data_IF_171739421197
#
_entry.id   IF_171739421197
#
_cell.length_a   1.000
_cell.length_b   1.000
_cell.length_c   1.000
_cell.angle_alpha   90.00
_cell.angle_beta   90.00
_cell.angle_gamma   90.00
#
_symmetry.space_group_name_H-M   'P 1'
#
loop_
_entity.id
_entity.type
_entity.pdbx_description
1 polymer ?
#
# COMPACT_ATOMS: atom_id res chain seq x y z
N UNK A 1 -2.65 -10.94 2.86
CA UNK A 1 -2.18 -10.27 4.03
C UNK A 1 -0.82 -10.62 4.21
N UNK A 2 -0.92 -11.52 5.07
CA UNK A 2 0.61 -12.55 5.40
C UNK A 2 1.54 -12.75 4.62
N UNK A 3 0.99 -13.56 3.47
CA UNK A 3 2.12 -13.84 2.79
C UNK A 3 2.82 -13.16 1.87
N UNK A 4 2.53 -11.87 1.41
CA UNK A 4 3.26 -10.68 0.78
C UNK A 4 3.48 -9.90 1.87
N UNK A 5 2.78 -9.23 2.65
CA UNK A 5 3.49 -8.34 3.73
C UNK A 5 4.21 -8.75 4.86
N UNK A 6 4.75 -10.14 4.80
CA UNK A 6 5.51 -10.99 6.01
C UNK A 6 6.38 -11.59 5.43
N UNK A 7 5.76 -13.02 5.00
CA UNK A 7 6.52 -14.39 5.17
C UNK A 7 7.78 -14.05 3.80
N UNK A 8 7.24 -13.51 2.76
CA UNK A 8 7.23 -13.53 1.59
C UNK A 8 8.77 -12.02 1.59
N UNK A 9 8.75 -10.69 2.40
CA UNK A 9 9.39 -10.11 2.39
C UNK A 9 10.36 -10.71 4.13
N UNK A 10 10.23 -10.93 4.63
CA UNK A 10 11.06 -11.92 5.80
C UNK A 10 12.32 -12.36 4.78
N UNK A 11 11.68 -13.28 4.01
CA UNK A 11 12.44 -14.09 3.29
C UNK A 11 13.01 -13.76 2.33
N UNK A 12 13.28 -12.31 1.88
CA UNK A 12 13.89 -11.84 0.77
C UNK A 12 15.18 -11.07 1.23
N UNK A 13 14.36 -10.43 2.31
CA UNK A 13 15.31 -9.54 3.56
C UNK A 13 15.94 -10.27 4.19
N UNK A 14 15.67 -11.69 4.74
CA UNK A 14 16.94 -12.72 5.03
C UNK A 14 18.15 -13.18 4.35
N UNK A 15 17.56 -13.68 2.97
CA UNK A 15 18.53 -13.95 1.46
C UNK A 15 19.34 -12.65 1.96
N UNK A 16 18.94 -11.62 1.59
CA UNK A 16 19.98 -10.53 1.07
C UNK A 16 21.11 -10.22 2.13
N UNK A 17 20.32 -10.50 3.53
CA UNK A 17 21.15 -9.91 4.47
C UNK A 17 22.36 -11.09 4.83
N UNK A 18 21.53 -12.33 4.33
CA UNK A 18 22.34 -13.55 4.84
C UNK A 18 22.65 -14.08 6.47
N UNK A 19 21.26 -13.68 7.18
CA UNK A 19 20.80 -13.87 7.93
C UNK A 19 19.60 -15.17 8.11
N UNK A 20 19.44 -15.89 7.10
CA UNK A 20 18.66 -17.11 7.08
C UNK A 20 19.85 -18.02 7.46
N UNK A 21 19.50 -19.17 7.95
CA UNK A 21 20.05 -20.53 8.12
C UNK A 21 21.05 -21.05 7.08
N UNK A 22 21.61 -21.27 7.45
CA UNK A 22 22.73 -21.96 6.92
C UNK A 22 23.11 -23.58 7.22
N UNK A 23 22.37 -24.54 6.84
CA UNK A 23 22.78 -26.02 7.04
C UNK A 23 24.19 -26.24 6.57
N UNK A 24 24.68 -27.31 7.29
CA UNK A 24 25.96 -27.58 6.59
C UNK A 24 25.50 -29.11 5.56
N UNK A 25 26.01 -29.24 4.13
CA UNK A 25 27.82 -28.26 4.41
C UNK A 25 27.82 -26.98 3.42
N UNK A 26 27.04 -26.48 3.12
CA UNK A 26 26.84 -25.03 2.85
C UNK A 26 27.43 -23.94 3.61
N UNK A 27 27.68 -22.80 2.59
CA UNK A 27 28.49 -22.00 2.78
C UNK A 27 28.29 -20.43 2.71
N UNK A 28 27.86 -19.62 3.66
CA UNK A 28 27.43 -18.10 3.93
C UNK A 28 28.91 -17.28 2.84
N UNK A 29 29.68 -17.70 2.43
CA UNK A 29 30.72 -17.06 1.81
C UNK A 29 30.19 -17.08 0.21
N UNK A 30 29.55 -18.51 -0.21
CA UNK A 30 28.78 -18.60 -1.59
C UNK A 30 27.69 -17.62 -1.89
N UNK A 31 27.10 -16.86 -0.67
CA UNK A 31 26.37 -16.35 -0.89
C UNK A 31 25.94 -14.87 -1.59
N UNK A 32 26.49 -15.18 -3.05
CA UNK A 32 26.70 -13.40 -4.07
C UNK A 32 25.35 -13.07 -3.39
N UNK A 33 24.35 -13.28 -3.20
CA UNK A 33 23.04 -12.22 -3.14
C UNK A 33 23.28 -11.91 -1.87
N UNK A 34 23.84 -12.64 -0.59
CA UNK A 34 24.23 -11.56 0.36
C UNK A 34 25.07 -10.76 0.97
N UNK A 35 24.71 -9.42 0.24
CA UNK A 35 25.38 -8.09 0.11
C UNK A 35 24.70 -7.32 1.02
N UNK A 36 23.41 -7.17 1.70
CA UNK A 36 22.82 -6.24 2.54
C UNK A 36 23.72 -6.34 3.81
N UNK A 37 24.57 -6.03 4.37
CA UNK A 37 25.40 -6.87 5.90
C UNK A 37 26.10 -5.27 5.83
N UNK A 38 26.34 -4.98 7.21
CA UNK A 38 27.61 -4.22 7.97
C UNK A 38 26.88 -2.63 7.88
N UNK A 39 27.92 -2.30 7.09
CA UNK A 39 27.76 -0.17 6.83
C UNK A 39 26.49 -0.49 5.13
N UNK A 40 26.71 -1.49 4.59
CA UNK A 40 25.39 -1.63 3.67
C UNK A 40 24.03 -1.41 3.81
N UNK A 41 24.32 -2.19 5.18
CA UNK A 41 22.88 -2.35 5.35
C UNK A 41 22.26 -1.29 6.22
N UNK A 42 23.15 -0.28 7.27
CA UNK A 42 23.18 0.84 7.68
C UNK A 42 22.52 2.17 6.50
N UNK A 43 23.04 1.98 5.61
CA UNK A 43 23.28 3.29 4.24
C UNK A 43 21.77 2.91 3.68
N UNK A 44 21.80 1.67 3.73
CA UNK A 44 20.34 1.00 2.91
C UNK A 44 19.28 1.30 3.56
N UNK A 45 19.08 1.21 5.16
CA UNK A 45 18.26 1.18 5.89
C UNK A 45 17.70 2.92 5.97
N UNK A 46 19.03 4.10 6.18
CA UNK A 46 18.96 5.22 5.79
C UNK A 46 18.25 5.71 4.95
N UNK A 47 19.00 4.98 3.34
CA UNK A 47 17.93 5.67 2.11
C UNK A 47 16.64 5.20 2.59
N UNK A 48 15.71 3.81 2.83
CA UNK A 48 14.62 3.82 2.69
C UNK A 48 14.00 4.86 3.72
N UNK A 49 14.46 5.35 4.94
CA UNK A 49 13.86 6.63 5.85
C UNK A 49 13.55 7.64 5.09
N UNK A 50 14.76 8.43 4.49
CA UNK A 50 14.88 9.46 3.78
C UNK A 50 14.04 10.00 2.18
N UNK A 51 13.13 8.11 2.35
CA UNK A 51 12.31 8.31 1.10
C UNK A 51 10.98 8.99 1.82
N UNK A 52 10.77 9.00 3.11
CA UNK A 52 9.51 9.33 3.55
C UNK A 52 9.10 10.54 3.26
N UNK A 53 9.48 11.66 2.97
CA UNK A 53 8.94 13.00 2.53
C UNK A 53 8.29 12.83 1.22
N UNK A 54 8.72 11.67 0.27
CA UNK A 54 8.23 11.78 -0.85
C UNK A 54 7.71 11.16 -1.08
N UNK A 55 7.05 9.59 -0.02
CA UNK A 55 5.82 8.88 -0.05
C UNK A 55 4.48 9.86 0.03
N UNK A 56 3.21 9.58 -0.77
CA UNK A 56 1.96 10.85 -0.85
C UNK A 56 1.47 10.37 1.06
N UNK A 57 0.87 11.12 1.31
CA UNK A 57 0.07 11.00 2.94
C UNK A 57 -0.95 10.08 2.79
N UNK A 58 -1.67 9.68 1.62
CA UNK A 58 -2.52 8.24 1.55
C UNK A 58 -2.05 6.92 2.37
N UNK A 59 -0.53 7.37 2.31
CA UNK A 59 -0.08 5.98 2.75
C UNK A 59 0.02 5.55 4.69
N UNK A 60 -0.43 6.95 5.43
CA UNK A 60 -0.81 6.85 6.47
C UNK A 60 0.84 6.43 7.63
N UNK A 61 1.10 5.48 7.30
CA UNK A 61 2.54 5.04 8.05
C UNK A 61 3.51 5.14 6.87
N UNK A 62 4.58 5.81 6.77
CA UNK A 62 5.62 5.50 5.78
C UNK A 62 6.83 4.48 6.09
N UNK A 63 7.25 3.80 5.69
CA UNK A 63 8.37 2.82 6.71
C UNK A 63 9.46 3.09 7.22
N UNK A 64 9.82 2.58 8.62
CA UNK A 64 11.27 3.39 9.14
C UNK A 64 12.29 2.66 8.41
N UNK A 65 13.61 3.26 8.93
CA UNK A 65 14.96 2.59 8.92
C UNK A 65 14.56 1.27 9.20
N UNK A 66 14.66 0.35 8.42
CA UNK A 66 14.50 -0.93 8.01
C UNK A 66 15.69 -1.66 8.84
N UNK A 67 17.16 -1.12 8.71
CA UNK A 67 18.15 -1.30 9.81
C UNK A 67 17.97 -1.11 11.03
N UNK A 68 17.23 -0.40 11.57
CA UNK A 68 17.47 -0.36 12.95
C UNK A 68 15.57 -0.63 13.39
N UNK A 69 14.94 -0.86 12.76
CA UNK A 69 13.11 -1.59 12.96
C UNK A 69 12.99 -2.80 12.69
N UNK A 70 13.45 -3.14 11.72
CA UNK A 70 13.17 -4.60 11.27
C UNK A 70 12.95 -5.80 12.50
N UNK A 71 14.03 -5.77 13.60
CA UNK A 71 14.04 -6.90 14.49
C UNK A 71 13.08 -6.35 15.87
N UNK A 72 12.32 -4.98 15.93
CA UNK A 72 11.78 -4.39 17.08
C UNK A 72 10.15 -3.69 16.91
N UNK A 73 9.44 -4.69 15.49
CA UNK A 73 8.09 -4.47 15.83
C UNK A 73 7.91 -3.59 14.31
N UNK A 74 8.58 -4.01 13.03
CA UNK A 74 8.27 -3.59 11.70
C UNK A 74 7.17 -4.20 11.21
N UNK A 75 5.99 -3.12 10.92
CA UNK A 75 4.80 -3.72 10.86
C UNK A 75 4.54 -4.20 9.38
N UNK A 76 3.41 -5.32 9.11
CA UNK A 76 3.43 -5.81 8.05
C UNK A 76 3.22 -4.76 6.77
N UNK A 77 2.72 -3.66 6.91
CA UNK A 77 2.49 -2.31 6.39
C UNK A 77 3.66 -1.49 5.95
N UNK A 78 4.43 -1.78 6.65
CA UNK A 78 6.21 -0.84 6.38
C UNK A 78 6.86 -2.26 5.53
N UNK A 79 6.91 -3.00 6.06
CA UNK A 79 7.71 -4.33 4.76
C UNK A 79 6.44 -4.26 3.49
N UNK A 80 5.39 -4.01 3.32
CA UNK A 80 4.66 -3.92 1.91
C UNK A 80 5.05 -2.84 1.35
N UNK A 81 5.34 -1.76 1.79
CA UNK A 81 6.03 -0.60 1.58
C UNK A 81 7.25 -0.58 0.78
N UNK A 82 7.95 -0.57 2.23
CA UNK A 82 9.70 -0.90 1.65
C UNK A 82 9.54 -2.03 0.65
N UNK A 83 9.45 -2.82 0.55
CA UNK A 83 9.56 -3.80 -0.86
C UNK A 83 9.08 -3.81 -1.85
N UNK A 84 7.97 -3.40 -1.57
CA UNK A 84 7.26 -3.79 -2.95
C UNK A 84 6.78 -1.85 -3.79
N UNK A 85 6.83 -1.09 -2.71
CA UNK A 85 6.74 0.29 -3.24
C UNK A 85 8.17 1.01 -3.59
N UNK A 86 9.07 0.73 -2.19
CA UNK A 86 10.66 1.87 -2.80
C UNK A 86 11.34 0.71 -3.24
N UNK A 87 11.30 -0.69 -2.95
CA UNK A 87 11.80 -1.30 -3.49
C UNK A 87 12.97 -1.77 -4.59
N UNK A 88 12.28 -1.54 -5.87
CA UNK A 88 12.50 -1.26 -7.48
C UNK A 88 13.97 0.42 -7.48
N UNK A 89 13.33 1.05 -6.42
CA UNK A 89 14.37 2.18 -6.53
C UNK A 89 15.31 2.02 -5.80
N UNK A 90 15.20 1.65 -4.23
CA UNK A 90 16.27 1.20 -2.96
C UNK A 90 17.17 0.06 -3.24
N UNK A 91 16.61 -0.87 -4.35
CA UNK A 91 17.71 -2.20 -4.26
C UNK A 91 18.79 -1.61 -5.56
N UNK A 92 17.99 -0.79 -6.30
CA UNK A 92 18.92 -0.67 -7.44
C UNK A 92 20.33 -0.66 -7.40
N UNK A 93 21.44 -0.74 -7.68
CA UNK A 93 22.59 -0.81 -7.62
C UNK A 93 23.10 -1.02 -6.48
N UNK A 94 22.40 -1.51 -5.78
CA UNK A 94 22.70 -1.93 -3.88
C UNK A 94 22.66 -3.62 -4.50
N UNK A 95 22.02 -4.67 -4.78
CA UNK A 95 22.04 -5.62 -4.85
C UNK A 95 22.41 -6.32 -6.58
N UNK A 96 23.15 -7.29 -6.31
CA UNK A 96 23.41 -7.39 -8.13
C UNK A 96 22.27 -7.83 -9.25
N UNK A 97 22.74 -7.13 -10.19
CA UNK A 97 21.95 -6.70 -11.30
C UNK A 97 21.09 -7.89 -11.94
N UNK A 98 21.47 -9.21 -11.32
CA UNK A 98 20.66 -10.49 -11.72
C UNK A 98 19.41 -10.70 -10.67
N UNK A 99 19.63 -10.48 -9.67
CA UNK A 99 19.17 -10.39 -8.27
C UNK A 99 17.55 -9.09 -8.20
N UNK A 100 18.42 -7.87 -8.83
CA UNK A 100 17.33 -6.61 -8.99
C UNK A 100 16.40 -7.17 -9.93
N UNK A 101 16.78 -7.57 -11.36
CA UNK A 101 15.89 -8.01 -12.32
C UNK A 101 14.68 -8.96 -12.16
N UNK A 102 15.14 -10.28 -11.45
CA UNK A 102 14.81 -11.29 -10.80
C UNK A 102 13.34 -10.44 -9.57
N UNK A 103 13.77 -10.20 -8.46
CA UNK A 103 12.84 -9.22 -8.16
C UNK A 103 11.85 -8.12 -8.39
N UNK A 104 12.73 -7.46 -9.48
CA UNK A 104 11.60 -6.76 -10.19
C UNK A 104 10.51 -7.44 -11.40
N UNK A 105 10.80 -8.82 -11.40
CA UNK A 105 9.55 -9.39 -12.43
C UNK A 105 8.59 -9.97 -10.84
N UNK A 106 8.95 -10.39 -9.69
CA UNK A 106 8.37 -10.60 -8.95
C UNK A 106 6.92 -8.79 -7.72
N UNK A 107 7.70 -7.70 -8.22
CA UNK A 107 6.96 -6.40 -8.08
C UNK A 107 6.49 -6.42 -9.49
N UNK A 108 6.87 -6.32 -10.05
CA UNK A 108 5.53 -6.37 -10.96
C UNK A 108 4.43 -6.89 -10.64
N UNK A 109 4.38 -8.19 -10.35
CA UNK A 109 3.02 -9.14 -10.68
C UNK A 109 2.55 -8.68 -9.11
N UNK A 110 3.20 -8.70 -7.94
CA UNK A 110 2.50 -8.18 -6.66
C UNK A 110 1.83 -7.04 -7.03
N UNK A 111 2.33 -6.24 -7.39
CA UNK A 111 1.49 -4.71 -7.66
C UNK A 111 0.28 -4.86 -8.26
N UNK A 112 0.23 -5.97 -9.43
CA UNK A 112 -1.08 -5.79 -10.48
C UNK A 112 -1.88 -6.73 -9.44
N UNK A 113 -1.68 -7.69 -8.47
CA UNK A 113 -1.74 -8.40 -7.80
C UNK A 113 -3.07 -8.03 -6.90
N UNK A 114 -2.13 -6.58 -6.41
CA UNK A 114 -2.71 -5.43 -5.15
C UNK A 114 -3.78 -4.85 -5.55
N UNK A 115 -4.17 -4.65 -6.98
CA UNK A 115 -4.88 -3.47 -7.54
C UNK A 115 -6.41 -4.09 -7.35
N UNK A 116 -7.29 -2.97 -7.05
CA UNK A 116 -8.45 -3.05 -6.97
C UNK A 116 -9.48 -3.97 -7.99
N UNK A 117 -8.75 -3.40 -9.26
CA UNK A 117 -9.46 -3.60 -10.57
C UNK A 117 -8.33 -4.50 -11.44
N UNK A 118 -8.86 -5.65 -11.71
CA UNK A 118 -7.08 -6.27 -12.92
C UNK A 118 -8.06 -6.49 -14.26
N UNK A 119 -7.27 -5.97 -14.96
CA UNK A 119 -7.45 -5.98 -16.61
C UNK A 119 -7.32 -7.72 -16.42
N UNK A 120 -7.44 -8.77 -17.55
CA UNK A 120 -7.34 -10.44 -17.04
C UNK A 120 -5.68 -10.12 -18.00
N UNK A 121 -5.89 -9.17 -19.36
CA UNK A 121 -4.20 -9.19 -19.55
C UNK A 121 -3.04 -9.20 -18.47
N UNK A 122 -3.15 -8.14 -17.66
CA UNK A 122 -2.42 -7.89 -16.68
C UNK A 122 -2.16 -9.15 -15.52
N UNK A 123 -3.33 -9.49 -15.49
CA UNK A 123 -3.60 -10.41 -14.71
C UNK A 123 -2.53 -11.67 -15.17
N UNK A 124 -2.65 -12.00 -16.41
CA UNK A 124 -1.83 -13.15 -17.44
C UNK A 124 0.01 -12.82 -17.24
N UNK A 125 0.37 -11.54 -17.13
CA UNK A 125 1.40 -10.86 -16.92
C UNK A 125 2.11 -11.04 -15.50
N UNK A 126 1.34 -11.32 -14.64
CA UNK A 126 1.64 -11.55 -13.03
C UNK A 126 1.80 -12.83 -13.01
N UNK A 127 0.91 -13.71 -13.73
CA UNK A 127 0.74 -15.23 -13.41
C UNK A 127 2.01 -15.41 -14.13
N UNK A 128 2.60 -14.82 -15.66
CA UNK A 128 3.72 -15.59 -16.10
C UNK A 128 5.02 -14.83 -15.12
N UNK A 129 5.18 -13.65 -14.78
CA UNK A 129 6.11 -12.85 -13.68
C UNK A 129 6.01 -14.48 -12.73
N UNK A 130 4.91 -14.76 -11.51
CA UNK A 130 5.39 -15.26 -10.72
C UNK A 130 5.72 -16.68 -11.35
N UNK A 131 5.37 -17.60 -12.64
CA UNK A 131 6.21 -18.34 -12.39
C UNK A 131 7.96 -18.41 -12.71
N UNK A 132 7.72 -17.53 -13.54
CA UNK A 132 9.41 -17.14 -13.71
C UNK A 132 10.08 -16.89 -12.72
N UNK A 133 9.60 -15.87 -11.76
CA UNK A 133 10.04 -15.70 -10.44
C UNK A 133 10.28 -17.15 -9.92
N UNK A 134 9.69 -18.13 -9.53
CA UNK A 134 9.65 -19.46 -8.81
C UNK A 134 10.57 -19.86 -9.55
N UNK A 135 10.84 -20.34 -10.61
CA UNK A 135 12.07 -20.92 -11.23
C UNK A 135 12.93 -20.76 -11.48
N UNK A 136 13.50 -19.08 -11.65
CA UNK A 136 13.94 -18.27 -11.26
C UNK A 136 14.98 -18.24 -10.07
N UNK A 137 14.02 -18.70 -8.84
CA UNK A 137 14.61 -18.55 -7.44
C UNK A 137 15.07 -20.07 -7.37
N UNK A 138 14.63 -20.82 -7.62
CA UNK A 138 15.20 -22.25 -7.68
C UNK A 138 16.53 -22.77 -8.02
N UNK A 139 16.61 -21.84 -9.44
CA UNK A 139 18.21 -21.82 -10.08
C UNK A 139 19.45 -20.53 -9.37
N UNK A 140 18.56 -19.58 -8.59
CA UNK A 140 19.12 -18.40 -8.19
C UNK A 140 20.19 -18.53 -6.50
N UNK A 141 18.71 -18.38 -6.03
CA UNK A 141 18.94 -19.19 -4.44
C UNK A 141 19.32 -20.33 -3.80
N UNK A 142 18.23 -21.27 -4.47
CA UNK A 142 18.31 -22.24 -3.55
C UNK A 142 19.34 -23.86 -4.74
N UNK A 143 19.40 -23.35 -5.72
CA UNK A 143 20.24 -23.81 -6.19
C UNK A 143 20.63 -25.17 -6.84
N UNK A 144 19.31 -25.99 -6.32
CA UNK A 144 19.25 -27.67 -6.26
C UNK A 144 20.16 -28.19 -5.39
N UNK A 145 20.31 -27.42 -4.14
CA UNK A 145 21.23 -27.91 -2.97
C UNK A 145 20.28 -28.56 -2.12
N UNK A 146 20.73 -29.96 -1.45
CA UNK A 146 19.67 -30.04 -0.44
C UNK A 146 19.91 -29.11 0.78
N UNK A 147 21.12 -28.81 1.01
CA UNK A 147 21.28 -28.55 2.57
C UNK A 147 20.90 -26.57 2.31
N UNK A 148 19.96 -26.03 1.07
CA UNK A 148 19.64 -25.09 0.96
C UNK A 148 17.93 -25.27 0.75
N UNK A 149 17.32 -26.55 0.74
CA UNK A 149 15.68 -26.69 0.73
C UNK A 149 14.88 -25.50 1.22
N UNK A 150 15.45 -25.32 2.68
CA UNK A 150 14.61 -24.49 3.84
C UNK A 150 14.61 -22.85 2.83
N UNK A 151 15.21 -22.64 2.20
CA UNK A 151 14.93 -21.71 0.92
C UNK A 151 13.47 -21.50 0.89
N UNK A 152 13.41 -22.99 0.50
CA UNK A 152 12.11 -23.05 -0.55
C UNK A 152 10.56 -23.36 0.49
N UNK A 153 10.60 -21.79 1.49
CA UNK A 153 9.36 -21.85 2.32
C UNK A 153 8.20 -21.99 1.63
N UNK A 154 7.19 -22.19 2.46
CA UNK A 154 5.89 -21.98 2.44
C UNK A 154 5.42 -21.00 1.05
N UNK A 155 6.01 -19.69 1.53
CA UNK A 155 5.54 -18.45 0.35
C UNK A 155 6.06 -18.85 -0.73
N UNK A 156 7.12 -19.12 -0.85
CA UNK A 156 7.34 -19.60 -2.34
C UNK A 156 6.53 -20.28 -3.30
N UNK A 157 6.18 -21.92 -2.48
CA UNK A 157 4.92 -22.28 -2.89
C UNK A 157 3.86 -21.97 -3.29
N UNK A 158 3.04 -20.55 -2.57
CA UNK A 158 1.81 -20.20 -2.43
C UNK A 158 2.07 -18.93 -3.18
N UNK A 159 3.19 -18.75 -4.43
CA UNK A 159 2.85 -17.17 -4.95
C UNK A 159 2.47 -18.13 -6.00
N UNK A 160 2.66 -18.77 -7.40
CA UNK A 160 1.96 -19.69 -8.34
C UNK A 160 -0.07 -19.30 -8.29
N UNK A 161 -0.19 -19.39 -6.83
CA UNK A 161 -1.70 -19.72 -6.57
C UNK A 161 -2.55 -18.17 -6.90
N UNK A 162 -1.65 -17.01 -6.64
CA UNK A 162 -2.54 -15.79 -6.80
C UNK A 162 -3.05 -15.23 -7.81
N UNK A 163 -2.80 -16.13 -8.68
CA UNK A 163 -3.16 -15.01 -9.92
C UNK A 163 -4.46 -15.96 -10.24
N UNK A 164 -4.28 -17.54 -10.04
CA UNK A 164 -5.95 -18.18 -10.24
C UNK A 164 -6.58 -17.71 -9.27
N UNK A 165 -5.96 -17.51 -7.47
CA UNK A 165 -7.15 -16.75 -6.51
C UNK A 165 -7.75 -16.17 -6.93
N UNK A 166 -7.35 -15.00 -8.00
CA UNK A 166 -7.57 -13.31 -7.98
C UNK A 166 -8.90 -13.61 -8.82
N UNK A 167 -8.92 -14.83 -10.02
CA UNK A 167 -9.95 -15.18 -11.09
C UNK A 167 -11.20 -16.09 -10.03
N UNK A 168 -10.73 -16.76 -9.02
CA UNK A 168 -12.04 -17.76 -8.43
C UNK A 168 -12.69 -16.26 -7.33
N UNK A 169 -11.89 -15.98 -6.77
CA UNK A 169 -12.64 -15.37 -5.67
C UNK A 169 -12.51 -13.59 -5.80
N UNK A 170 -11.82 -13.10 -6.87
CA UNK A 170 -11.77 -11.56 -6.98
C UNK A 170 -10.47 -10.98 -6.25
N UNK A 171 -10.43 -9.76 -6.57
CA UNK A 171 -9.02 -9.47 -6.31
C UNK A 171 -8.67 -9.21 -4.52
N UNK A 172 -7.31 -9.43 -3.95
CA UNK A 172 -6.93 -9.74 -2.63
C UNK A 172 -7.54 -8.63 -1.57
N UNK A 173 -7.30 -7.59 -2.24
CA UNK A 173 -7.72 -6.33 -1.25
C UNK A 173 -9.08 -6.32 -1.00
N UNK A 174 -9.93 -7.18 -1.62
CA UNK A 174 -11.72 -7.20 -0.70
C UNK A 174 -11.52 -8.27 -0.08
N UNK A 175 -10.17 -9.51 0.69
CA UNK A 175 -10.42 -10.78 0.78
C UNK A 175 -9.07 -10.46 1.72
N UNK A 176 -9.04 -9.18 2.15
CA UNK A 176 -7.89 -9.40 3.34
C UNK A 176 -8.73 -9.78 4.35
N UNK A 177 -7.45 -9.84 5.40
CA UNK A 177 -7.72 -10.06 6.88
C UNK A 177 -7.74 -8.40 7.66
N UNK A 178 -7.10 -7.47 7.01
CA UNK A 178 -7.09 -6.41 7.59
C UNK A 178 -8.10 -5.91 8.52
N UNK A 179 -9.22 -5.91 8.11
CA UNK A 179 -10.51 -5.80 9.16
C UNK A 179 -10.92 -6.35 9.63
N UNK A 180 -10.56 -7.91 9.48
CA UNK A 180 -10.73 -8.80 10.62
C UNK A 180 -9.51 -8.33 12.16
N UNK A 181 -8.41 -8.15 11.72
CA UNK A 181 -7.44 -8.51 12.72
C UNK A 181 -7.40 -7.23 13.44
N UNK A 182 -7.77 -6.22 12.89
CA UNK A 182 -8.13 -4.54 13.86
C UNK A 182 -9.61 -5.31 14.41
N UNK A 183 -10.72 -5.54 13.85
CA UNK A 183 -11.86 -5.65 14.43
C UNK A 183 -11.58 -6.77 15.98
N UNK A 184 -10.57 -7.72 15.70
CA UNK A 184 -10.39 -8.83 16.94
C UNK A 184 -9.44 -7.66 17.71
N UNK A 185 -8.53 -7.12 17.36
CA UNK A 185 -7.89 -6.32 18.62
C UNK A 185 -9.05 -4.72 18.89
N UNK A 186 -9.90 -4.28 18.12
CA UNK A 186 -11.12 -3.89 18.87
C UNK A 186 -11.37 -4.27 19.80
N UNK A 187 -12.14 -5.60 19.36
CA UNK A 187 -12.78 -6.27 20.87
C UNK A 187 -12.08 -7.05 21.54
N UNK A 188 -11.05 -6.97 21.70
CA UNK A 188 -10.01 -7.56 22.65
C UNK A 188 -9.73 -6.03 24.05
N UNK A 189 -9.53 -5.06 23.24
CA UNK A 189 -9.90 -3.70 23.91
C UNK A 189 -10.58 -3.53 25.34
N UNK A 190 -12.04 -4.59 24.83
CA UNK A 190 -12.93 -4.35 25.59
C UNK A 190 -13.44 -5.22 26.72
N UNK A 191 -12.26 -6.75 26.55
CA UNK A 191 -12.28 -7.57 28.02
C UNK A 191 -12.03 -6.85 28.83
N UNK A 192 -12.89 -6.57 29.78
CA UNK A 192 -12.71 -6.25 30.56
C UNK A 192 -12.22 -7.51 31.94
N UNK A 193 -12.62 -8.26 32.20
CA UNK A 193 -13.11 -9.76 32.93
C UNK A 193 -11.63 -10.78 32.66
N UNK A 194 -10.69 -10.60 33.40
CA UNK A 194 -9.56 -11.46 33.04
C UNK A 194 -9.99 -13.12 33.20
N UNK A 195 -11.03 -13.28 34.14
CA UNK A 195 -11.52 -14.87 35.22
C UNK A 195 -12.64 -15.19 34.23
N UNK A 196 -13.33 -14.64 33.15
CA UNK A 196 -14.33 -15.28 31.96
C UNK A 196 -14.14 -14.57 30.70
N UNK A 197 -13.11 -14.43 30.26
CA UNK A 197 -12.94 -13.55 28.89
C UNK A 197 -14.02 -13.87 27.96
N UNK A 198 -13.92 -14.90 27.42
CA UNK A 198 -14.85 -15.74 26.36
C UNK A 198 -16.52 -15.24 26.75
N UNK A 199 -16.98 -15.17 27.56
CA UNK A 199 -17.81 -14.98 28.07
C UNK A 199 -18.28 -13.33 28.30
N UNK A 200 -17.37 -12.46 28.92
CA UNK A 200 -17.24 -11.30 28.77
C UNK A 200 -17.10 -10.65 27.33
N UNK A 201 -16.51 -11.28 25.94
CA UNK A 201 -16.45 -11.20 24.57
C UNK A 201 -18.17 -11.51 24.17
N UNK A 202 -18.89 -12.36 24.54
CA UNK A 202 -19.49 -12.93 23.88
C UNK A 202 -20.81 -11.77 24.62
N UNK A 203 -20.65 -11.34 25.53
CA UNK A 203 -21.43 -10.33 25.84
C UNK A 203 -21.37 -8.65 25.21
N UNK A 204 -19.76 -8.68 25.33
CA UNK A 204 -19.70 -7.45 24.14
C UNK A 204 -20.27 -7.56 22.87
N UNK A 205 -19.83 -8.47 22.31
CA UNK A 205 -20.75 -8.88 21.27
C UNK A 205 -22.09 -8.71 20.53
N UNK A 206 -23.11 -9.25 21.56
CA UNK A 206 -23.88 -9.20 21.56
C UNK A 206 -24.51 -7.83 21.78
N UNK A 207 -24.12 -6.94 22.66
CA UNK A 207 -24.01 -5.41 23.21
C UNK A 207 -24.01 -4.89 21.66
N UNK A 208 -22.93 -5.17 21.07
CA UNK A 208 -22.56 -4.00 19.53
C UNK A 208 -23.58 -4.64 18.42
N UNK A 209 -23.92 -5.93 18.39
CA UNK A 209 -24.79 -6.24 17.54
C UNK A 209 -26.53 -5.68 18.27
N UNK A 210 -26.76 -5.04 18.92
CA UNK A 210 -27.70 -4.64 19.35
C UNK A 210 -27.64 -3.45 19.37
N UNK A 211 -26.87 -2.79 19.53
CA UNK A 211 -26.72 -1.17 19.10
C UNK A 211 -26.71 -1.03 17.89
N UNK A 212 -26.00 -1.71 17.39
CA UNK A 212 -25.49 -1.66 15.44
C UNK A 212 -27.36 -1.46 14.77
N UNK A 213 -28.00 -2.58 15.48
CA UNK A 213 -29.19 -2.88 14.94
C UNK A 213 -30.48 -2.00 15.34
N UNK A 214 -30.19 -1.38 16.45
CA UNK A 214 -31.20 -0.18 16.87
C UNK A 214 -30.81 1.09 15.94
N UNK A 215 -29.38 1.38 15.79
CA UNK A 215 -28.93 2.41 14.75
C UNK A 215 -29.57 2.18 13.54
N UNK A 216 -29.36 1.18 13.21
CA UNK A 216 -29.87 0.83 11.50
C UNK A 216 -31.34 0.55 11.59
N UNK A 217 -32.08 0.57 12.59
CA UNK A 217 -33.86 0.85 12.54
C UNK A 217 -34.23 2.07 12.87
N UNK A 218 -33.61 3.06 14.10
CA UNK A 218 -33.82 4.42 13.74
C UNK A 218 -32.53 4.84 13.37
N UNK A 219 -32.69 5.67 12.70
CA UNK A 219 -31.47 6.43 11.69
C UNK A 219 -31.18 7.87 12.72
N UNK A 220 -32.65 8.82 13.25
CA UNK A 220 -32.46 9.52 13.90
C UNK A 220 -31.61 9.28 15.23
N UNK A 221 -31.37 7.92 16.28
CA UNK A 221 -30.50 8.30 17.41
C UNK A 221 -28.56 8.50 16.87
N UNK A 222 -28.17 8.22 15.44
CA UNK A 222 -27.08 8.80 15.15
C UNK A 222 -27.27 9.70 13.60
N UNK A 223 -27.64 10.66 13.85
CA UNK A 223 -28.20 11.25 12.96
C UNK A 223 -26.65 11.43 11.93
N UNK A 224 -26.71 11.61 11.06
CA UNK A 224 -25.67 11.12 9.82
C UNK A 224 -25.92 12.93 9.52
N UNK A 225 -24.90 13.85 10.62
CA UNK A 225 -24.04 15.05 10.46
C UNK A 225 -23.31 14.35 8.97
N UNK A 226 -23.65 15.28 7.45
CA UNK A 226 -22.42 15.98 6.46
C UNK A 226 -21.66 16.57 7.43
N UNK A 227 -20.70 16.49 7.99
CA UNK A 227 -19.64 17.45 8.39
C UNK A 227 -19.00 17.90 6.75
N UNK A 228 -18.75 19.12 6.40
CA UNK A 228 -18.48 19.69 4.86
C UNK A 228 -16.85 19.53 5.28
N UNK A 229 -15.85 18.77 4.64
CA UNK A 229 -14.33 19.27 4.48
C UNK A 229 -14.08 20.37 5.35
N UNK A 230 -12.97 20.64 5.74
CA UNK A 230 -12.42 21.71 6.20
C UNK A 230 -12.42 22.76 4.82
N UNK A 231 -12.54 23.57 4.17
CA UNK A 231 -12.35 24.78 3.11
C UNK A 231 -13.52 24.58 2.21
N UNK A 232 -14.40 23.22 2.19
CA UNK A 232 -15.20 22.69 0.93
C UNK A 232 -16.78 23.72 1.07
N UNK A 233 -17.08 23.93 -0.02
CA UNK A 233 -18.02 25.15 0.04
C UNK A 233 -19.22 24.01 -0.92
N UNK A 234 -20.80 23.72 0.05
CA UNK A 234 -21.93 23.73 -1.10
C UNK A 234 -22.45 24.51 -2.02
N UNK A 235 -22.85 23.66 -2.84
CA UNK A 235 -22.91 24.27 -4.56
C UNK A 235 -24.36 24.25 -5.13
N UNK A 236 -24.85 23.10 -3.82
CA UNK A 236 -26.20 22.73 -3.91
C UNK A 236 -26.50 21.90 -5.26
N UNK A 237 -27.63 21.28 -4.88
CA UNK A 237 -27.84 20.13 -6.09
C UNK A 237 -26.92 18.67 -5.66
N UNK A 238 -26.78 18.57 -4.25
CA UNK A 238 -26.00 17.42 -4.06
C UNK A 238 -24.40 17.75 -4.63
N UNK A 239 -24.14 18.89 -5.11
CA UNK A 239 -22.76 19.41 -5.58
C UNK A 239 -22.11 19.54 -4.20
N UNK A 240 -20.69 19.32 -4.13
CA UNK A 240 -19.58 20.08 -3.16
C UNK A 240 -18.72 20.12 -3.45
N UNK A 241 -17.75 21.85 -4.08
CA UNK A 241 -16.47 22.49 -4.15
C UNK A 241 -15.44 21.70 -2.94
N UNK A 242 -14.70 21.00 -3.15
CA UNK A 242 -13.50 20.69 -2.30
C UNK A 242 -12.56 21.96 -2.16
N UNK A 243 -11.99 22.16 -1.13
CA UNK A 243 -10.91 22.77 -1.20
C UNK A 243 -9.86 22.75 -1.96
N UNK A 244 -8.98 23.27 -3.09
CA UNK A 244 -7.91 22.64 -3.67
C UNK A 244 -6.77 22.48 -2.80
N UNK A 245 -6.02 20.79 -2.85
CA UNK A 245 -5.52 19.93 -2.28
C UNK A 245 -3.98 19.87 -3.46
N UNK A 246 -4.33 19.74 -4.66
CA UNK A 246 -3.04 20.10 -5.37
C UNK A 246 -2.30 20.85 -5.26
N UNK A 247 -0.91 20.89 -5.43
CA UNK A 247 -0.25 21.77 -5.10
C UNK A 247 0.74 21.82 -6.84
N UNK A 248 0.13 20.81 -7.55
CA UNK A 248 0.43 20.70 -8.95
C UNK A 248 -0.37 20.99 -9.92
N UNK A 249 -0.59 21.59 -11.12
CA UNK A 249 -1.56 21.79 -12.14
C UNK A 249 -1.41 20.50 -12.86
N UNK A 250 -2.24 19.97 -13.10
CA UNK A 250 -2.88 19.12 -13.89
C UNK A 250 -3.55 19.59 -15.25
N UNK A 251 -4.03 19.14 -16.79
CA UNK A 251 -4.39 18.93 -17.43
C UNK A 251 -5.80 18.43 -17.55
N UNK A 252 -6.63 19.03 -17.90
CA UNK A 252 -7.76 18.25 -17.48
C UNK A 252 -8.44 17.96 -18.84
N UNK A 253 -8.56 16.66 -18.99
CA UNK A 253 -9.57 16.58 -21.06
C UNK A 253 -10.75 16.83 -21.01
N UNK A 254 -10.90 17.98 -21.97
CA UNK A 254 -12.33 18.81 -21.96
C UNK A 254 -13.44 18.13 -22.18
N UNK A 255 -13.69 16.62 -22.14
CA UNK A 255 -14.84 16.06 -22.28
C UNK A 255 -15.73 16.34 -20.99
N UNK A 256 -15.17 17.00 -19.98
CA UNK A 256 -16.29 17.09 -18.63
C UNK A 256 -17.14 18.23 -18.54
N UNK A 257 -17.01 19.19 -19.69
CA UNK A 257 -17.04 20.81 -19.37
C UNK A 257 -18.47 21.06 -20.23
N UNK A 258 -19.22 20.14 -20.49
CA UNK A 258 -20.43 20.12 -21.05
C UNK A 258 -21.69 20.58 -19.95
N UNK A 259 -21.18 20.68 -18.92
CA UNK A 259 -22.75 20.60 -18.05
C UNK A 259 -21.90 21.58 -16.73
N UNK A 260 -22.56 23.14 -17.22
CA UNK A 260 -22.63 24.35 -16.15
C UNK A 260 -22.01 25.29 -16.73
N UNK A 261 -22.98 26.06 -17.19
CA UNK A 261 -23.52 27.24 -17.65
C UNK A 261 -23.93 28.23 -16.84
N UNK A 262 -23.06 28.83 -15.61
CA UNK A 262 -23.88 29.49 -14.51
C UNK A 262 -23.05 30.19 -14.21
N UNK A 263 -22.80 31.78 -14.46
CA UNK A 263 -22.13 33.05 -14.02
C UNK A 263 -22.17 33.23 -12.49
N UNK A 264 -20.94 32.66 -12.19
CA UNK A 264 -20.35 33.39 -10.81
C UNK A 264 -19.18 34.16 -10.93
N UNK A 265 -19.64 35.43 -10.60
CA UNK A 265 -18.21 36.52 -10.53
C UNK A 265 -17.07 36.25 -9.14
N UNK A 266 -15.98 36.11 -9.65
CA UNK A 266 -15.14 36.08 -8.75
C UNK A 266 -14.40 37.04 -8.12
N UNK A 267 -14.16 37.44 -6.93
CA UNK A 267 -14.00 38.27 -5.86
C UNK A 267 -12.04 37.96 -6.29
N UNK A 268 -11.77 39.08 -6.20
CA UNK A 268 -10.02 39.43 -6.17
C UNK A 268 -8.88 38.56 -5.02
N UNK A 269 -8.17 38.12 -5.45
CA UNK A 269 -7.12 36.82 -4.20
C UNK A 269 -6.73 38.22 -3.18
N UNK A 270 -6.92 37.98 -2.55
CA UNK A 270 -6.09 38.49 -1.09
C UNK A 270 -4.42 38.12 -0.63
N UNK A 271 -3.77 38.44 -0.33
CA UNK A 271 -2.49 37.65 0.01
C UNK A 271 -2.48 36.48 1.15
N UNK A 272 -2.15 34.70 0.60
CA UNK A 272 -2.01 34.14 1.48
C UNK A 272 -1.26 34.20 2.29
N UNK A 273 -1.33 33.69 3.77
CA UNK A 273 -1.03 33.96 5.42
C UNK A 273 -0.19 32.02 5.14
N UNK A 274 0.70 31.57 5.82
CA UNK A 274 1.21 30.32 6.20
C UNK A 274 -0.20 29.52 6.86
N UNK A 275 -0.70 28.78 6.46
CA UNK A 275 -1.49 27.67 8.01
C UNK A 275 -1.21 26.41 7.84
N UNK A 276 -0.52 25.80 8.36
CA UNK A 276 0.04 24.44 8.73
C UNK A 276 -1.69 23.39 8.92
N UNK A 277 -1.82 22.94 8.60
CA UNK A 277 -2.50 21.89 8.52
C UNK A 277 -3.00 20.61 7.71
N UNK A 278 -3.01 19.51 8.47
CA UNK A 278 -3.02 18.29 8.08
C UNK A 278 -3.74 17.83 6.81
N UNK A 279 -3.64 16.89 6.28
CA UNK A 279 -4.57 16.17 5.14
C UNK A 279 -5.21 14.95 5.55
N UNK A 280 -6.70 14.92 6.40
CA UNK A 280 -7.44 13.66 6.18
C UNK A 280 -7.61 13.58 4.55
N UNK A 281 -7.92 11.92 3.87
CA UNK A 281 -7.89 12.21 2.73
C UNK A 281 -8.23 10.74 2.51
N UNK A 282 -9.71 10.59 1.71
CA UNK A 282 -10.34 9.68 1.55
C UNK A 282 -9.89 8.37 0.80
N UNK A 283 -10.92 6.91 0.57
CA UNK A 283 -10.36 5.85 0.21
C UNK A 283 -9.99 6.15 -1.28
N UNK A 284 -8.80 6.82 -1.67
CA UNK A 284 -8.00 5.79 -2.80
C UNK A 284 -6.88 4.83 -2.27
N UNK A 285 -6.38 3.79 -2.78
CA UNK A 285 -5.71 2.80 -2.47
C UNK A 285 -4.31 3.31 -2.80
N UNK A 286 -3.59 3.72 -1.98
CA UNK A 286 -2.42 4.43 -2.14
C UNK A 286 -1.53 3.71 -2.84
N UNK A 287 -1.52 2.06 -3.03
CA UNK A 287 -0.85 1.58 -4.06
C UNK A 287 -0.35 2.13 -6.20
N UNK A 288 -2.06 2.53 -6.19
CA UNK A 288 -1.93 3.21 -7.46
C UNK A 288 -1.69 4.58 -7.51
N UNK A 289 -1.72 5.38 -6.27
CA UNK A 289 -0.76 6.79 -6.46
C UNK A 289 0.34 7.01 -6.93
N UNK A 290 1.61 5.52 -6.07
CA UNK A 290 2.73 5.86 -6.24
C UNK A 290 3.13 5.30 -7.61
N UNK A 291 2.23 4.43 -8.65
CA UNK A 291 2.54 4.18 -10.17
C UNK A 291 2.45 5.71 -10.58
N UNK A 292 1.70 6.54 -10.62
CA UNK A 292 1.94 8.14 -11.42
C UNK A 292 2.82 8.92 -11.18
N UNK A 293 3.38 8.71 -9.97
CA UNK A 293 4.51 9.88 -9.64
C UNK A 293 6.43 9.34 -10.25
N UNK A 294 5.98 8.03 -10.36
CA UNK A 294 7.34 7.35 -11.26
C UNK A 294 7.28 7.64 -12.65
N UNK A 295 6.26 7.64 -13.52
CA UNK A 295 6.31 8.27 -14.73
C UNK A 295 6.13 9.81 -14.61
N UNK A 296 5.69 10.44 -13.68
CA UNK A 296 6.09 11.90 -13.94
C UNK A 296 7.54 12.16 -13.46
N UNK A 297 8.39 11.78 -12.94
CA UNK A 297 10.03 11.45 -12.75
C UNK A 297 10.61 11.36 -14.32
N UNK A 298 9.95 10.70 -15.18
CA UNK A 298 10.67 10.52 -16.57
C UNK A 298 10.35 11.52 -17.18
N UNK A 299 9.06 12.36 -16.94
CA UNK A 299 8.87 13.43 -17.51
C UNK A 299 9.20 14.97 -17.60
N UNK A 300 10.10 15.09 -16.43
CA UNK A 300 10.44 16.48 -16.49
C UNK A 300 11.75 16.76 -16.89
N UNK A 301 11.12 17.27 -18.29
CA UNK A 301 12.51 18.18 -18.87
C UNK A 301 11.67 19.44 -19.31
N UNK A 302 12.39 20.44 -18.73
CA UNK A 302 11.57 21.59 -18.82
C UNK A 302 10.97 22.55 -19.89
N UNK A 303 9.63 23.12 -19.82
CA UNK A 303 9.62 24.12 -20.77
C UNK A 303 8.16 24.37 -21.23
N UNK A 304 6.73 24.66 -19.84
CA UNK A 304 5.98 25.61 -20.25
C UNK A 304 5.21 25.78 -18.41
N UNK A 305 4.72 27.17 -18.44
CA UNK A 305 3.92 27.61 -17.43
C UNK A 305 2.56 27.85 -18.13
N UNK A 306 1.22 27.18 -17.48
CA UNK A 306 -0.02 27.89 -17.81
C UNK A 306 -0.79 28.44 -16.35
N UNK A 307 -1.28 29.23 -16.32
CA UNK A 307 -2.33 29.99 -15.12
C UNK A 307 -3.10 29.38 -15.08
N UNK A 308 -4.33 29.95 -13.60
CA UNK A 308 -5.00 29.52 -12.78
C UNK A 308 -6.64 28.81 -13.41
N UNK A 309 -6.70 27.53 -12.97
CA UNK A 309 -8.28 26.88 -13.48
C UNK A 309 -8.55 25.81 -12.54
N UNK A 310 -9.49 25.78 -12.32
CA UNK A 310 -10.28 25.07 -10.76
C UNK A 310 -10.78 23.59 -11.19
N UNK A 311 -11.15 22.62 -10.59
CA UNK A 311 -12.12 21.39 -10.55
C UNK A 311 -13.42 21.32 -10.19
N UNK A 312 -14.27 21.06 -10.53
CA UNK A 312 -15.58 20.30 -10.07
C UNK A 312 -15.52 18.61 -10.30
N UNK A 313 -16.50 18.24 -9.33
CA UNK A 313 -16.57 16.70 -9.17
C UNK A 313 -17.94 16.19 -9.06
N UNK A 314 -18.83 15.82 -9.64
CA UNK A 314 -19.90 15.19 -9.30
C UNK A 314 -19.74 14.13 -8.82
N UNK A 315 -20.78 13.78 -7.53
CA UNK A 315 -21.24 12.19 -7.16
C UNK A 315 -22.11 11.95 -7.74
N UNK A 316 -22.64 10.64 -7.87
CA UNK A 316 -24.08 10.19 -8.08
C UNK A 316 -24.48 9.78 -6.63
N UNK A 317 -24.93 10.75 -6.08
CA UNK A 317 -26.09 10.31 -4.59
C UNK A 317 -26.79 8.58 -4.94
N UNK A 318 -26.81 7.52 -4.62
CA UNK A 318 -27.79 6.67 -4.63
C UNK A 318 -28.35 6.41 -3.13
N UNK A 319 -29.69 6.93 -3.10
CA UNK A 319 -30.53 7.14 -2.59
C UNK A 319 -30.64 5.57 -1.91
#
# INVERSE_FOLDING_TARGET
>A
MHLVSLNLTDLIVSLWRGTIDCDLPDDRASWDWAVLKGETWKLHGKSVADATPYLPGSFDRPPRNPAEKISSGYKAWEYLLYIFALGPGVFYNVIPEKYWAHFCKLVTAIRIIHQRSIKVDHLCIAHKFIQEFVRDFELFYYQRKIARIHFCRPCIHALPHLAPEVVRIGPGAYSTQWTMERSISNLGEEIKQPSKPFANLSQRGILRSQVNALKAMIPDLEPIVIKLPRGAKELGGDFMLLRARDETAHLVDNAADSDVSGQAQSPEPGPARPSKARPEAGLGSGFQQAWAWLEVQKAQSPGLKPGPHYQLRKYILNS
#
